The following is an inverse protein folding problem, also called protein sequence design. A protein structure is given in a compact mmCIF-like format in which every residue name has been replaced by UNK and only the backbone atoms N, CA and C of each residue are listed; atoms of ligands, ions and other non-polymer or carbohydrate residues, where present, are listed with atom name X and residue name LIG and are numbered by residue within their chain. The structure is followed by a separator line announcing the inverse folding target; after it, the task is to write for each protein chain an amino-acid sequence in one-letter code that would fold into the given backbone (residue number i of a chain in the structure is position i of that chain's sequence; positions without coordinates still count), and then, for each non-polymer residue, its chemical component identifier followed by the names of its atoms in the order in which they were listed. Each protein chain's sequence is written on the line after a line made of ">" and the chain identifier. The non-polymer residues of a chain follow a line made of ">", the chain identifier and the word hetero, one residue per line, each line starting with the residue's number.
data_IF_150433332252
#
_entry.id   IF_150433332252
#
_cell.length_a   1.000
_cell.length_b   1.000
_cell.length_c   1.000
_cell.angle_alpha   90.00
_cell.angle_beta   90.00
_cell.angle_gamma   90.00
#
_symmetry.space_group_name_H-M   'P 1'
#
loop_
_entity.id
_entity.type
_entity.pdbx_description
1 polymer ?
#
# COMPACT_ATOMS: atom_id res chain seq x y z
N UNK A 1 5.75 -25.89 -13.42
CA UNK A 1 5.22 -25.45 -12.39
C UNK A 1 4.16 -24.98 -13.34
N UNK A 2 2.64 -25.10 -12.81
CA UNK A 2 1.66 -24.21 -13.65
C UNK A 2 1.39 -22.92 -12.85
N UNK A 3 1.22 -22.32 -14.08
CA UNK A 3 1.09 -20.99 -13.98
C UNK A 3 0.00 -20.81 -13.22
N UNK A 4 0.27 -20.41 -11.73
CA UNK A 4 -0.71 -19.72 -10.75
C UNK A 4 -1.71 -18.62 -11.15
N UNK A 5 -3.08 -19.39 -11.10
CA UNK A 5 -4.46 -18.79 -11.66
C UNK A 5 -4.18 -17.11 -11.53
N UNK A 6 -4.64 -16.88 -12.71
CA UNK A 6 -3.83 -15.33 -12.84
C UNK A 6 -5.26 -14.48 -11.52
N UNK A 7 -4.80 -13.51 -11.16
CA UNK A 7 -5.85 -12.85 -10.50
C UNK A 7 -6.27 -11.59 -11.24
N UNK A 8 -7.28 -11.30 -12.55
CA UNK A 8 -7.61 -10.81 -12.84
C UNK A 8 -8.26 -9.41 -12.42
N UNK A 9 -7.78 -8.53 -12.55
CA UNK A 9 -8.78 -7.17 -11.93
C UNK A 9 -9.17 -6.27 -12.59
N UNK A 10 -10.74 -5.96 -12.74
CA UNK A 10 -10.83 -4.95 -13.79
C UNK A 10 -10.84 -3.52 -13.03
N UNK A 11 -10.53 -2.40 -13.80
CA UNK A 11 -10.20 -1.06 -13.70
C UNK A 11 -11.34 -0.47 -12.50
N UNK A 12 -11.49 -0.44 -11.54
CA UNK A 12 -12.45 0.28 -10.46
C UNK A 12 -13.03 2.12 -11.26
N UNK A 13 -13.96 2.09 -11.82
CA UNK A 13 -14.56 3.22 -12.45
C UNK A 13 -15.66 3.85 -11.13
N UNK A 14 -15.57 3.57 -9.81
CA UNK A 14 -16.25 4.47 -8.95
C UNK A 14 -17.76 4.85 -8.87
N UNK A 15 -18.38 4.30 -7.85
CA UNK A 15 -19.44 5.08 -8.08
C UNK A 15 -20.14 5.38 -6.72
N UNK A 16 -20.45 4.64 -5.38
CA UNK A 16 -20.94 5.16 -4.12
C UNK A 16 -20.38 4.01 -3.03
N UNK A 17 -20.55 3.05 -2.86
CA UNK A 17 -20.26 2.10 -2.02
C UNK A 17 -18.98 1.98 -1.70
N UNK A 18 -17.90 2.69 -2.76
CA UNK A 18 -15.86 2.87 -2.27
C UNK A 18 -15.88 3.85 -1.23
N UNK A 19 -17.20 5.21 -1.40
CA UNK A 19 -16.57 6.47 -0.36
C UNK A 19 -17.73 6.21 0.61
N UNK A 20 -18.74 5.04 0.51
CA UNK A 20 -19.26 4.59 1.95
C UNK A 20 -18.43 3.84 2.96
N UNK A 21 -17.59 2.85 2.24
CA UNK A 21 -16.89 2.11 2.75
C UNK A 21 -15.59 3.12 3.81
N UNK A 22 -15.11 4.45 2.66
CA UNK A 22 -13.92 5.19 3.36
C UNK A 22 -14.36 5.69 4.49
N UNK A 23 -15.91 6.50 4.35
CA UNK A 23 -16.74 6.85 5.46
C UNK A 23 -16.60 5.81 6.76
N UNK A 24 -17.39 4.66 6.60
CA UNK A 24 -17.25 3.88 8.05
C UNK A 24 -15.85 3.74 8.67
N UNK A 25 -14.72 4.23 7.39
CA UNK A 25 -13.56 3.42 8.47
C UNK A 25 -12.90 4.60 8.79
N UNK A 26 -13.15 6.05 8.74
CA UNK A 26 -12.91 6.55 9.14
C UNK A 26 -13.96 7.08 10.32
N UNK A 27 -15.21 6.77 10.74
CA UNK A 27 -16.08 6.45 11.43
C UNK A 27 -15.52 5.69 12.80
N UNK A 28 -14.74 4.27 12.32
CA UNK A 28 -14.28 3.49 13.38
C UNK A 28 -12.82 4.06 13.85
N UNK A 29 -12.08 4.64 13.01
CA UNK A 29 -10.70 5.67 13.49
C UNK A 29 -11.42 6.70 14.13
N UNK A 30 -12.15 7.34 14.22
CA UNK A 30 -12.94 8.08 15.40
C UNK A 30 -13.29 8.13 16.48
N UNK A 31 -14.03 6.92 16.73
CA UNK A 31 -13.70 5.80 17.58
C UNK A 31 -13.24 5.56 18.36
N UNK A 32 -12.03 4.89 18.07
CA UNK A 32 -10.80 4.74 18.84
C UNK A 32 -10.39 5.68 19.83
N UNK A 33 -10.27 5.60 21.63
CA UNK A 33 -10.04 6.45 22.58
C UNK A 33 -8.35 6.37 22.23
N UNK A 34 -7.42 7.62 22.16
CA UNK A 34 -6.48 7.91 22.42
C UNK A 34 -5.76 7.73 23.85
N UNK A 35 -4.34 7.07 23.76
CA UNK A 35 -3.90 7.10 24.86
C UNK A 35 -3.16 8.48 25.40
N UNK A 36 -1.72 8.79 26.27
CA UNK A 36 -1.17 9.89 26.06
C UNK A 36 -0.01 9.86 24.98
N UNK A 37 0.78 11.34 25.00
CA UNK A 37 1.99 10.76 24.35
C UNK A 37 3.38 9.86 24.72
N UNK A 38 3.37 9.76 26.04
CA UNK A 38 4.68 9.01 26.86
C UNK A 38 3.47 7.72 26.65
N UNK A 39 2.56 7.61 26.58
CA UNK A 39 1.49 6.02 26.96
C UNK A 39 0.59 5.81 26.10
N UNK A 40 1.35 5.59 24.71
CA UNK A 40 0.40 5.78 23.42
C UNK A 40 -0.44 4.07 23.46
N UNK A 41 -2.18 4.40 23.22
CA UNK A 41 -2.90 3.44 22.94
C UNK A 41 -2.53 2.61 21.99
N UNK A 42 -2.67 0.77 22.23
CA UNK A 42 -2.16 0.30 20.86
C UNK A 42 -3.89 -0.72 20.58
N UNK A 43 -3.93 -0.30 19.29
CA UNK A 43 -5.56 -0.60 18.97
C UNK A 43 -5.25 -1.96 17.68
N UNK A 44 -5.28 -3.44 18.00
CA UNK A 44 -5.25 -4.54 17.11
C UNK A 44 -6.31 -4.75 16.31
N UNK A 45 -6.23 -4.33 15.41
CA UNK A 45 -6.93 -4.39 13.68
C UNK A 45 -7.34 -6.32 13.47
N UNK A 46 -6.09 -6.77 12.92
CA UNK A 46 -6.02 -7.99 12.59
C UNK A 46 -5.10 -9.26 13.25
N UNK A 47 -5.23 -10.18 13.51
CA UNK A 47 -4.15 -10.97 13.51
C UNK A 47 -3.66 -11.81 12.46
N UNK A 48 -2.45 -11.77 12.04
CA UNK A 48 -1.97 -12.22 10.87
C UNK A 48 -1.44 -13.75 11.47
N UNK A 49 -0.85 -14.46 9.87
CA UNK A 49 -0.19 -16.39 10.86
C UNK A 49 1.03 -15.93 11.28
N UNK A 50 1.62 -16.78 12.08
CA UNK A 50 2.89 -16.95 12.82
C UNK A 50 2.80 -16.10 13.75
N UNK A 51 1.53 -15.86 14.53
CA UNK A 51 1.29 -15.00 15.47
C UNK A 51 1.80 -13.22 15.69
N UNK A 52 1.88 -12.88 14.17
CA UNK A 52 2.11 -11.40 13.59
C UNK A 52 0.84 -10.64 13.78
N UNK A 53 0.77 -9.74 14.06
CA UNK A 53 -0.33 -8.56 14.32
C UNK A 53 -0.48 -7.40 13.07
N UNK A 54 -1.28 -7.18 12.81
CA UNK A 54 -1.47 -5.28 12.07
C UNK A 54 -2.33 -4.45 13.21
N UNK A 55 -1.63 -3.48 13.69
CA UNK A 55 -2.36 -2.86 15.04
C UNK A 55 -1.72 -1.57 13.96
N UNK A 56 -2.21 -0.59 15.28
CA UNK A 56 -2.03 0.81 14.97
C UNK A 56 -2.02 1.59 16.81
N UNK A 57 -1.21 2.56 17.09
CA UNK A 57 -0.86 3.84 18.28
C UNK A 57 -1.52 4.50 17.77
N UNK A 58 -2.55 5.34 18.85
CA UNK A 58 -2.94 6.41 19.66
C UNK A 58 -2.64 7.20 20.33
N UNK A 59 -1.83 8.10 20.39
CA UNK A 59 -1.71 9.42 19.50
C UNK A 59 -0.89 9.01 18.13
N UNK A 60 -0.85 9.51 17.21
CA UNK A 60 0.48 9.26 16.32
C UNK A 60 1.14 10.45 16.89
N UNK A 61 1.86 10.59 15.36
CA UNK A 61 3.08 11.33 15.31
C UNK A 61 2.50 13.12 15.11
N UNK A 62 1.22 13.27 14.18
CA UNK A 62 0.98 14.28 13.89
C UNK A 62 0.39 15.24 14.85
N UNK A 63 -0.36 14.64 15.85
CA UNK A 63 -0.75 15.37 17.90
C UNK A 63 0.23 16.08 17.75
N UNK A 64 1.68 16.08 17.77
CA UNK A 64 2.67 17.32 18.52
C UNK A 64 2.96 17.99 17.41
N UNK A 65 2.24 18.38 15.90
CA UNK A 65 2.50 19.72 15.47
C UNK A 65 1.91 20.53 16.00
N UNK A 66 2.38 21.88 15.13
CA UNK A 66 1.63 23.17 15.22
C UNK A 66 -0.17 23.41 14.98
N UNK A 67 -0.07 22.49 14.28
CA UNK A 67 -1.92 22.27 13.96
C UNK A 67 -1.97 20.55 14.01
N UNK A 68 -2.64 20.26 15.49
CA UNK A 68 -2.31 18.73 15.70
C UNK A 68 -3.79 18.22 15.07
N UNK A 69 -3.34 17.21 14.44
CA UNK A 69 -4.55 16.04 13.95
C UNK A 69 -4.57 15.09 15.39
N UNK A 70 -5.84 15.25 15.87
CA UNK A 70 -6.06 14.75 17.46
C UNK A 70 -6.27 12.88 16.73
N UNK A 71 -6.80 13.24 15.79
CA UNK A 71 -6.91 11.26 15.17
C UNK A 71 -5.81 10.67 14.68
N UNK A 72 -4.84 11.53 14.32
CA UNK A 72 -3.81 10.31 13.40
C UNK A 72 -2.82 9.24 14.14
N UNK A 73 -3.06 8.31 13.11
CA UNK A 73 -2.45 6.91 13.80
C UNK A 73 -1.01 6.72 13.41
N UNK A 74 -0.40 5.75 14.49
CA UNK A 74 0.71 5.17 13.65
C UNK A 74 0.55 4.03 13.43
N UNK A 75 0.03 3.51 12.29
CA UNK A 75 0.20 2.18 11.35
C UNK A 75 1.48 1.03 11.70
N UNK A 76 1.40 -0.18 11.87
CA UNK A 76 2.46 -1.07 12.38
C UNK A 76 1.83 -2.79 11.98
N UNK A 77 2.78 -3.56 12.19
CA UNK A 77 3.22 -4.48 12.34
C UNK A 77 4.36 -5.20 12.51
N UNK A 78 3.86 -6.39 13.19
CA UNK A 78 4.76 -6.55 14.03
C UNK A 78 4.33 -8.37 15.28
N UNK A 79 5.28 -8.66 16.05
CA UNK A 79 5.04 -10.15 16.81
C UNK A 79 5.36 -9.89 18.06
N UNK A 80 4.77 -9.93 18.97
CA UNK A 80 5.09 -10.70 20.52
C UNK A 80 5.96 -8.92 20.99
N UNK A 81 4.94 -8.04 21.04
CA UNK A 81 5.12 -6.81 21.41
C UNK A 81 6.35 -5.85 20.52
N UNK A 82 6.81 -6.54 19.24
CA UNK A 82 8.04 -5.50 18.59
C UNK A 82 7.31 -4.90 17.59
N UNK A 83 7.33 -4.01 17.01
CA UNK A 83 7.22 -3.55 15.74
C UNK A 83 7.52 -3.81 14.76
N UNK A 84 7.65 -4.38 13.65
CA UNK A 84 8.47 -4.66 12.63
C UNK A 84 8.58 -3.41 11.72
N UNK A 85 7.88 -2.57 11.34
CA UNK A 85 7.47 -1.35 10.64
C UNK A 85 7.34 -0.27 11.27
N UNK A 86 7.68 -0.03 12.67
CA UNK A 86 7.41 1.65 13.32
C UNK A 86 8.26 2.22 12.71
N UNK A 87 9.50 2.14 12.22
CA UNK A 87 10.39 2.82 11.36
C UNK A 87 10.44 3.04 9.54
N UNK A 88 9.02 2.45 9.47
CA UNK A 88 8.47 2.42 7.59
C UNK A 88 8.51 3.52 7.21
N UNK A 89 8.86 3.87 6.56
CA UNK A 89 9.14 5.61 5.77
C UNK A 89 8.33 5.16 4.10
N UNK A 90 7.92 6.18 3.40
CA UNK A 90 7.75 5.74 1.49
C UNK A 90 9.30 5.11 1.44
N UNK A 91 10.24 5.39 1.53
CA UNK A 91 11.57 5.09 1.38
C UNK A 91 11.52 2.91 1.17
N UNK A 92 11.39 3.00 2.48
CA UNK A 92 11.55 1.48 2.76
C UNK A 92 10.35 0.41 2.13
N UNK A 93 9.19 1.38 2.58
CA UNK A 93 8.29 0.86 1.31
C UNK A 93 8.54 0.30 -0.50
N UNK A 94 8.33 1.86 -1.03
CA UNK A 94 9.48 1.68 -2.55
C UNK A 94 10.88 0.39 -2.58
N UNK A 95 11.77 0.06 -1.13
CA UNK A 95 12.59 -0.64 -1.70
C UNK A 95 12.23 -2.15 -1.40
N UNK A 96 11.15 -2.10 -0.69
CA UNK A 96 10.65 -3.63 -0.40
C UNK A 96 9.64 -3.95 -2.04
N UNK A 97 9.12 -2.87 -2.18
CA UNK A 97 8.62 -3.16 -3.80
C UNK A 97 9.66 -3.84 -4.83
N UNK A 98 10.95 -2.70 -5.20
CA UNK A 98 11.63 -2.84 -5.68
C UNK A 98 12.55 -4.16 -5.76
N UNK A 99 12.54 -4.33 -4.26
CA UNK A 99 13.24 -5.86 -4.58
C UNK A 99 12.72 -6.94 -5.31
N UNK A 100 11.36 -6.41 -4.82
CA UNK A 100 10.61 -8.13 -5.56
C UNK A 100 10.07 -7.69 -6.85
N UNK A 101 10.43 -5.98 -7.75
CA UNK A 101 10.73 -6.12 -8.96
C UNK A 101 12.04 -6.77 -9.68
N UNK A 102 12.96 -7.05 -8.74
CA UNK A 102 14.33 -7.65 -9.17
C UNK A 102 14.41 -9.33 -8.77
N UNK A 103 13.39 -9.90 -8.27
CA UNK A 103 13.24 -10.91 -7.79
C UNK A 103 12.72 -11.51 -8.80
N UNK A 104 11.34 -11.01 -9.16
CA UNK A 104 10.64 -11.24 -10.50
C UNK A 104 9.42 -9.96 -10.65
N UNK A 105 10.02 -9.62 -12.61
CA UNK A 105 9.12 -8.80 -12.78
C UNK A 105 7.53 -9.23 -12.78
N UNK A 106 6.91 -10.23 -13.27
CA UNK A 106 5.90 -10.65 -13.05
C UNK A 106 5.17 -10.85 -11.95
N UNK A 107 6.03 -11.58 -10.46
CA UNK A 107 5.53 -11.05 -9.47
C UNK A 107 5.39 -9.69 -8.96
N UNK A 108 6.44 -8.91 -9.52
CA UNK A 108 6.29 -7.66 -9.01
C UNK A 108 4.92 -7.06 -9.16
N UNK A 109 4.15 -6.96 -10.37
CA UNK A 109 3.16 -6.52 -11.42
C UNK A 109 2.15 -7.31 -10.48
N UNK A 110 2.12 -8.49 -10.04
CA UNK A 110 0.77 -8.98 -9.53
C UNK A 110 0.72 -8.32 -8.45
N UNK A 111 1.91 -8.15 -7.18
CA UNK A 111 1.71 -7.66 -6.18
C UNK A 111 1.30 -6.13 -6.15
N UNK A 112 1.90 -5.58 -7.12
CA UNK A 112 1.22 -3.94 -7.73
C UNK A 112 -0.94 -3.98 -7.89
N UNK A 113 -1.43 -5.52 -8.29
CA UNK A 113 -2.61 -5.57 -8.51
C UNK A 113 -3.14 -5.62 -7.50
N UNK A 114 -2.62 -6.47 -6.28
CA UNK A 114 -2.87 -6.19 -4.89
C UNK A 114 -2.97 -4.89 -4.25
N UNK A 115 -2.19 -4.41 -4.44
CA UNK A 115 -2.31 -3.06 -4.24
C UNK A 115 -3.01 -2.41 -4.62
N UNK A 116 -3.39 -2.07 -5.88
CA UNK A 116 -4.37 -1.54 -6.29
C UNK A 116 -5.86 -2.31 -6.29
N UNK A 117 -6.31 -3.26 -5.68
CA UNK A 117 -7.34 -3.41 -5.01
C UNK A 117 -7.28 -3.03 -3.83
N UNK A 118 -6.61 -3.46 -3.19
CA UNK A 118 -6.37 -2.46 -1.38
C UNK A 118 -6.75 -1.19 -1.53
N UNK A 119 -6.15 -0.28 -2.92
CA UNK A 119 -6.52 1.02 -3.06
C UNK A 119 -8.47 1.30 -3.01
N UNK A 120 -8.65 0.49 -3.50
CA UNK A 120 -10.11 0.43 -3.73
C UNK A 120 -10.69 -0.12 -2.99
N UNK A 121 -10.63 -1.02 -1.68
CA UNK A 121 -11.05 -1.49 -0.82
C UNK A 121 -11.97 -2.76 -0.96
N UNK A 122 -11.59 -3.39 -2.12
CA UNK A 122 -12.07 -4.54 -3.20
C UNK A 122 -12.11 -5.71 -2.23
N UNK A 123 -11.27 -6.20 -1.38
CA UNK A 123 -11.01 -7.33 -0.47
C UNK A 123 -11.17 -6.50 1.22
N UNK A 124 -12.47 -5.74 1.11
CA UNK A 124 -12.55 -6.02 2.83
C UNK A 124 -13.73 -6.21 3.16
N UNK A 125 -13.96 -6.15 4.21
CA UNK A 125 -15.00 -7.11 4.30
C UNK A 125 -15.70 -6.83 5.90
N UNK A 126 -17.28 -6.48 6.14
CA UNK A 126 -17.56 -6.11 7.50
C UNK A 126 -17.72 -7.34 7.93
N UNK A 127 -16.99 -7.23 9.09
CA UNK A 127 -16.79 -8.15 10.53
C UNK A 127 -18.59 -8.37 11.30
N UNK A 128 -18.46 -6.51 11.56
CA UNK A 128 -19.49 -6.13 12.56
C UNK A 128 -20.04 -5.21 12.15
N UNK A 129 -20.97 -4.92 12.35
CA UNK A 129 -21.77 -3.09 11.74
C UNK A 129 -20.54 -2.57 12.01
N UNK A 130 -20.43 -1.68 10.61
CA UNK A 130 -19.16 -0.59 11.39
C UNK A 130 -17.93 -0.95 10.99
N UNK A 131 -17.30 -1.44 11.22
CA UNK A 131 -16.18 -2.58 11.31
C UNK A 131 -15.64 -2.94 10.15
N UNK A 132 -14.91 -1.99 9.01
CA UNK A 132 -14.30 -3.11 7.95
C UNK A 132 -12.83 -3.18 7.54
N UNK A 133 -12.37 -4.07 7.56
CA UNK A 133 -11.02 -4.88 7.61
C UNK A 133 -10.43 -5.13 6.48
N UNK A 134 -9.11 -4.92 5.83
CA UNK A 134 -8.66 -5.77 4.72
C UNK A 134 -8.99 -7.02 5.31
N UNK A 135 -9.51 -8.04 4.39
CA UNK A 135 -9.77 -9.60 5.22
C UNK A 135 -10.04 -10.38 3.32
N UNK A 136 -9.03 -10.68 2.92
CA UNK A 136 -9.09 -10.95 1.23
C UNK A 136 -10.05 -12.74 1.55
N UNK A 137 -10.53 -12.89 0.39
CA UNK A 137 -11.26 -14.03 -0.02
C UNK A 137 -10.33 -15.38 -0.43
N UNK A 138 -10.80 -16.42 0.52
CA UNK A 138 -9.68 -17.88 0.64
C UNK A 138 -8.98 -17.64 -0.78
N UNK A 139 -9.39 -17.63 -2.14
CA UNK A 139 -8.62 -17.39 -3.22
C UNK A 139 -7.35 -16.21 -3.33
N UNK A 140 -7.49 -14.94 -2.86
CA UNK A 140 -6.76 -14.24 -2.86
C UNK A 140 -5.35 -14.28 -1.75
N UNK A 141 -6.08 -15.05 -0.58
CA UNK A 141 -5.20 -15.17 0.30
C UNK A 141 -4.21 -16.67 0.01
N UNK A 142 -5.07 -17.62 -0.65
CA UNK A 142 -3.92 -18.66 -1.10
C UNK A 142 -3.05 -18.51 -2.57
N UNK A 143 -3.39 -17.23 -2.98
CA UNK A 143 -2.41 -16.59 -4.10
C UNK A 143 -1.25 -15.31 -3.65
N UNK A 144 -1.72 -14.38 -2.50
CA UNK A 144 -1.05 -13.75 -1.77
C UNK A 144 -0.16 -15.27 -1.04
N UNK A 145 -0.16 -16.12 -0.69
CA UNK A 145 0.38 -17.04 0.26
C UNK A 145 1.21 -17.82 -0.52
N UNK A 146 0.93 -18.29 -2.42
CA UNK A 146 1.82 -18.81 -3.21
C UNK A 146 3.08 -18.13 -3.61
N UNK A 147 2.80 -16.20 -3.74
CA UNK A 147 3.50 -15.35 -3.88
C UNK A 147 4.56 -15.16 -2.85
N UNK A 148 4.20 -15.44 -2.01
CA UNK A 148 4.96 -15.48 -0.68
C UNK A 148 5.39 -16.67 -0.34
N UNK A 149 5.54 -18.22 -0.39
CA UNK A 149 6.14 -19.02 -0.15
C UNK A 149 6.86 -19.77 -1.71
N UNK A 150 6.65 -19.50 -2.93
CA UNK A 150 7.05 -19.95 -3.74
C UNK A 150 8.19 -18.77 -4.72
N UNK A 151 8.23 -17.80 -4.09
CA UNK A 151 9.12 -16.64 -4.96
C UNK A 151 9.63 -15.57 -4.13
N UNK A 152 8.82 -15.10 -2.98
CA UNK A 152 9.32 -14.06 -2.05
C UNK A 152 10.23 -14.30 -1.07
N UNK A 153 10.01 -15.15 -0.03
CA UNK A 153 10.81 -16.04 0.47
C UNK A 153 12.24 -16.45 0.49
N UNK A 154 11.89 -17.25 -0.48
CA UNK A 154 13.50 -17.41 -1.18
C UNK A 154 14.18 -16.29 -2.16
N UNK A 155 13.27 -15.69 -2.53
CA UNK A 155 13.78 -14.71 -3.70
C UNK A 155 14.69 -13.41 -2.80
N UNK A 156 14.35 -13.26 -2.02
CA UNK A 156 14.79 -12.38 -0.71
C UNK A 156 15.69 -12.46 -0.09
N UNK A 157 15.83 -13.99 0.15
CA UNK A 157 17.05 -14.51 0.71
C UNK A 157 18.05 -14.67 -0.25
N UNK A 158 17.93 -15.33 -1.05
CA UNK A 158 18.59 -15.46 -2.18
C UNK A 158 19.75 -14.68 -3.01
N UNK A 159 18.74 -13.05 -2.87
CA UNK A 159 19.09 -11.79 -4.05
C UNK A 159 19.66 -10.86 -2.79
N UNK A 160 18.98 -11.21 -1.67
CA UNK A 160 19.62 -9.85 -0.66
C UNK A 160 19.68 -9.71 0.56
N UNK A 161 19.78 -11.51 0.82
CA UNK A 161 20.30 -11.73 1.59
C UNK A 161 19.55 -11.56 3.13
N UNK A 162 18.76 -10.89 2.86
CA UNK A 162 17.39 -10.46 4.18
C UNK A 162 16.32 -11.03 4.21
N UNK A 163 15.82 -10.83 5.68
CA UNK A 163 14.35 -11.86 5.97
C UNK A 163 13.49 -10.71 5.68
N UNK A 164 12.20 -10.40 5.00
CA UNK A 164 11.62 -9.00 5.00
C UNK A 164 10.35 -9.52 6.01
N UNK A 165 9.44 -8.50 6.00
CA UNK A 165 7.99 -8.90 6.32
C UNK A 165 7.29 -9.49 5.53
N UNK A 166 6.07 -10.64 5.70
CA UNK A 166 5.83 -11.26 4.25
C UNK A 166 4.90 -9.98 3.72
N UNK A 167 4.42 -10.94 2.32
CA UNK A 167 3.54 -10.01 1.80
C UNK A 167 2.21 -9.71 2.46
N UNK A 168 1.35 -10.46 3.39
CA UNK A 168 0.17 -10.16 3.74
C UNK A 168 0.33 -9.30 4.84
N UNK A 169 1.32 -9.28 5.69
CA UNK A 169 2.01 -8.38 6.39
C UNK A 169 1.90 -6.72 5.86
N UNK A 170 2.51 -6.99 4.66
CA UNK A 170 2.92 -5.58 3.93
C UNK A 170 1.53 -5.09 3.63
N UNK A 171 0.61 -5.91 2.78
CA UNK A 171 -0.85 -5.18 2.52
C UNK A 171 -1.45 -4.75 3.56
N UNK A 172 -1.55 -5.43 4.91
CA UNK A 172 -2.07 -4.75 5.88
C UNK A 172 -1.52 -3.61 6.73
N UNK A 173 -0.43 -3.48 6.12
CA UNK A 173 0.78 -2.22 6.47
C UNK A 173 0.09 -1.27 5.67
N UNK A 174 0.13 -1.29 4.48
CA UNK A 174 -0.27 -0.34 3.24
C UNK A 174 -1.87 0.24 3.23
N UNK A 175 -2.49 -1.16 4.01
CA UNK A 175 -3.69 -0.86 4.45
C UNK A 175 -4.60 0.56 5.53
N UNK A 176 -3.67 0.31 6.55
CA UNK A 176 -3.16 1.11 7.47
C UNK A 176 -2.81 2.38 7.33
N UNK A 177 -1.65 2.74 6.49
CA UNK A 177 -1.06 3.69 5.79
C UNK A 177 -1.87 4.64 5.54
N UNK A 178 -2.56 3.76 4.54
CA UNK A 178 -3.58 4.85 3.52
C UNK A 178 -5.14 5.30 4.80
N UNK A 179 -5.43 4.31 5.31
CA UNK A 179 -6.69 4.72 6.16
C UNK A 179 -6.32 5.51 7.36
N UNK A 180 -5.06 5.87 7.65
CA UNK A 180 -4.14 6.74 8.49
C UNK A 180 -4.25 8.32 7.32
N UNK A 181 -4.03 8.01 6.32
CA UNK A 181 -4.13 9.51 5.19
C UNK A 181 -5.58 10.14 4.48
N UNK A 182 -6.27 8.87 5.14
CA UNK A 182 -8.12 8.98 5.10
C UNK A 182 -8.83 9.78 6.08
N UNK A 183 -7.96 9.41 7.28
CA UNK A 183 -8.06 10.33 8.48
C UNK A 183 -7.75 11.98 8.65
N UNK A 184 -6.27 12.07 7.81
CA UNK A 184 -6.13 13.36 7.98
C UNK A 184 -6.73 14.28 7.22
N UNK A 185 -7.06 13.86 5.82
CA UNK A 185 -7.42 14.93 5.00
C UNK A 185 -8.88 14.96 5.53
N UNK A 186 -9.97 13.73 5.58
CA UNK A 186 -11.14 13.76 5.25
C UNK A 186 -11.97 13.47 6.61
N UNK A 187 -11.38 14.45 7.78
CA UNK A 187 -12.07 14.60 8.83
C UNK A 187 -11.89 16.45 8.85
N UNK A 188 -13.75 16.73 9.36
CA UNK A 188 -13.95 17.81 9.43
C UNK A 188 -14.85 17.85 10.62
N UNK A 189 -14.41 18.80 11.37
CA UNK A 189 -15.33 18.45 12.68
C UNK A 189 -15.65 17.14 13.51
N UNK A 190 -14.44 16.26 13.52
CA UNK A 190 -14.78 14.91 14.41
C UNK A 190 -15.69 14.13 13.31
N UNK A 191 -16.04 14.36 11.88
CA UNK A 191 -17.10 14.04 11.16
C UNK A 191 -15.93 13.24 9.96
N UNK A 192 -16.38 12.35 8.92
CA UNK A 192 -16.22 11.94 7.62
C UNK A 192 -16.44 13.16 6.74
N UNK A 193 -15.29 13.83 5.96
CA UNK A 193 -16.01 14.89 5.05
C UNK A 193 -15.17 14.21 3.67
N UNK A 194 -15.89 14.43 2.64
CA UNK A 194 -15.19 13.77 1.58
C UNK A 194 -16.04 15.46 -0.01
N UNK A 195 -16.14 16.26 0.65
CA UNK A 195 -16.21 17.96 0.17
C UNK A 195 -15.22 18.81 0.09
N UNK A 196 -14.63 19.11 1.46
CA UNK A 196 -13.60 19.94 1.55
C UNK A 196 -11.87 19.41 0.16
N UNK A 197 -11.98 17.95 0.30
CA UNK A 197 -10.89 17.44 -0.56
C UNK A 197 -11.22 16.52 -1.60
N UNK A 198 -10.29 16.35 -2.92
CA UNK A 198 -10.65 15.70 -4.00
C UNK A 198 -10.92 14.33 -3.41
N UNK A 199 -11.66 13.45 -3.78
CA UNK A 199 -12.12 11.86 -3.39
C UNK A 199 -10.69 11.49 -3.51
N UNK A 200 -10.02 11.44 -4.78
CA UNK A 200 -8.48 11.17 -4.53
C UNK A 200 -7.50 11.33 -3.65
N UNK A 201 -7.82 12.28 -3.06
CA UNK A 201 -6.40 12.65 -1.52
C UNK A 201 -6.98 11.90 -0.78
N UNK A 202 -6.05 11.30 0.61
CA UNK A 202 -5.68 10.25 1.37
C UNK A 202 -5.47 8.89 0.83
N UNK A 203 -6.11 7.64 1.11
CA UNK A 203 -5.70 6.68 0.91
C UNK A 203 -5.64 6.15 -1.01
N UNK A 204 -6.29 7.06 -1.61
CA UNK A 204 -6.23 6.75 -2.89
C UNK A 204 -4.61 7.36 -3.55
N UNK A 205 -4.56 8.18 -3.68
CA UNK A 205 -2.94 8.91 -4.14
C UNK A 205 -1.71 8.99 -3.52
N UNK A 206 -2.34 8.27 -2.13
CA UNK A 206 -0.95 7.23 -0.87
C UNK A 206 -1.03 5.48 -1.96
N UNK A 207 -1.90 4.75 -2.15
CA UNK A 207 -1.49 4.17 -2.59
C UNK A 207 -1.22 3.58 -3.70
N UNK A 208 -1.58 4.83 -4.47
CA UNK A 208 -1.19 4.72 -6.42
C UNK A 208 0.05 5.34 -6.66
N UNK A 209 0.62 6.19 -5.23
CA UNK A 209 1.94 6.40 -5.33
C UNK A 209 2.74 5.40 -5.03
N UNK A 210 2.37 4.71 -4.07
CA UNK A 210 3.59 3.46 -3.66
C UNK A 210 3.26 2.56 -5.10
N UNK A 211 2.64 2.57 -5.43
CA UNK A 211 2.65 1.55 -7.02
C UNK A 211 3.23 2.32 -8.00
N UNK A 212 2.87 3.44 -8.61
CA UNK A 212 3.43 4.18 -9.75
C UNK A 212 4.91 4.62 -9.43
N UNK A 213 5.48 4.68 -8.52
CA UNK A 213 7.11 5.38 -8.21
C UNK A 213 7.68 3.89 -8.38
N UNK A 214 7.72 3.14 -7.77
CA UNK A 214 8.63 1.15 -8.04
C UNK A 214 8.41 0.52 -9.65
N UNK A 215 7.33 1.60 -10.12
CA UNK A 215 6.70 0.64 -11.52
C UNK A 215 7.92 1.69 -12.58
N UNK A 216 7.75 3.26 -11.95
CA UNK A 216 8.74 3.55 -13.30
C UNK A 216 10.27 3.70 -13.12
N UNK A 217 10.38 3.57 -11.25
CA UNK A 217 12.05 2.63 -11.19
C UNK A 217 12.10 1.49 -12.17
N UNK A 218 11.57 0.68 -11.72
CA UNK A 218 11.77 -0.64 -12.44
C UNK A 218 11.56 -0.68 -13.58
N UNK A 219 10.90 0.27 -14.65
CA UNK A 219 11.02 0.53 -15.99
C UNK A 219 12.66 1.01 -16.33
N UNK A 220 12.69 1.43 -15.79
CA UNK A 220 14.06 2.32 -16.42
C UNK A 220 15.54 1.39 -15.54
N UNK A 221 15.36 0.57 -14.73
CA UNK A 221 16.45 -0.71 -14.32
C UNK A 221 16.26 -1.27 -15.45
N UNK A 222 15.31 -1.60 -16.60
CA UNK A 222 14.84 -2.89 -17.58
C UNK A 222 15.82 -2.34 -18.20
N UNK A 223 14.80 -0.54 -19.40
CA UNK A 223 15.59 0.06 -20.38
C UNK A 223 17.31 -0.40 -19.65
N UNK A 224 17.97 -0.10 -18.47
CA UNK A 224 19.62 0.38 -18.35
C UNK A 224 20.03 -1.07 -19.07
N UNK A 225 19.24 -2.32 -18.23
CA UNK A 225 19.95 -3.85 -19.04
C UNK A 225 19.88 -3.99 -19.95
N UNK A 226 18.24 -4.01 -20.64
CA UNK A 226 18.53 -4.22 -22.20
C UNK A 226 19.35 -3.43 -22.72
N UNK A 227 19.49 -1.84 -22.78
CA UNK A 227 20.65 -1.36 -23.45
C UNK A 227 22.15 -1.15 -23.33
N UNK A 228 22.29 -1.87 -22.00
CA UNK A 228 23.86 -2.36 -21.61
C UNK A 228 24.32 -3.45 -22.30
N UNK A 229 23.02 -4.53 -22.46
CA UNK A 229 23.60 -5.61 -23.12
C UNK A 229 23.63 -5.43 -24.81
N UNK A 230 22.49 -4.53 -25.59
CA UNK A 230 22.44 -4.86 -26.68
C UNK A 230 23.30 -3.15 -27.23
N UNK A 231 24.46 -2.77 -26.82
CA UNK A 231 25.09 -1.20 -26.63
C UNK A 231 24.16 -0.38 -27.22
N UNK A 232 22.92 0.12 -26.95
CA UNK A 232 21.63 0.26 -27.14
C UNK A 232 21.85 1.97 -26.32
N UNK A 233 21.00 3.58 -26.86
CA UNK A 233 21.18 4.75 -26.44
C UNK A 233 20.25 4.59 -25.15
N UNK A 234 20.38 4.69 -23.44
CA UNK A 234 19.79 4.71 -22.45
C UNK A 234 19.16 5.70 -22.25
N UNK A 235 17.75 5.47 -22.52
CA UNK A 235 17.04 6.68 -22.19
C UNK A 235 16.63 7.67 -20.63
N UNK A 236 17.62 8.13 -20.89
CA UNK A 236 17.84 9.15 -19.42
C UNK A 236 16.08 9.70 -19.39
N UNK A 237 15.09 9.85 -20.55
CA UNK A 237 14.23 11.17 -19.99
C UNK A 237 13.11 10.33 -18.95
N UNK A 238 13.36 8.94 -18.81
CA UNK A 238 12.52 8.08 -17.78
C UNK A 238 12.78 8.00 -16.70
N UNK A 239 14.16 8.86 -15.98
CA UNK A 239 14.32 9.04 -14.51
C UNK A 239 14.33 10.47 -14.19
N UNK A 240 14.54 11.27 -15.52
CA UNK A 240 14.39 12.92 -14.90
C UNK A 240 12.93 13.06 -15.16
N UNK A 241 12.09 12.64 -16.35
CA UNK A 241 10.88 12.75 -16.00
C UNK A 241 9.86 12.24 -14.61
N UNK A 242 10.50 10.98 -14.26
CA UNK A 242 10.09 10.47 -12.56
C UNK A 242 10.20 11.60 -11.55
N UNK A 243 11.90 11.91 -11.31
CA UNK A 243 12.23 12.99 -10.46
C UNK A 243 11.42 14.67 -11.02
N UNK A 244 11.10 15.01 -11.80
CA UNK A 244 10.33 16.30 -12.34
C UNK A 244 8.93 16.12 -11.89
N UNK A 245 8.32 14.93 -11.61
CA UNK A 245 7.07 14.47 -11.23
C UNK A 245 6.55 14.19 -9.73
N UNK A 246 7.84 13.68 -9.26
CA UNK A 246 7.97 14.15 -7.62
C UNK A 246 8.55 15.69 -7.25
N UNK A 247 8.59 15.92 -7.69
CA UNK A 247 9.49 17.77 -7.40
C UNK A 247 7.89 18.62 -7.21
N UNK A 248 7.33 18.35 -8.80
CA UNK A 248 6.27 19.13 -8.56
C UNK A 248 4.78 18.59 -8.10
N UNK A 249 4.92 17.31 -7.27
CA UNK A 249 3.39 16.98 -6.87
C UNK A 249 4.11 17.17 -5.16
N UNK A 250 4.87 17.34 -4.55
CA UNK A 250 5.20 17.15 -3.03
C UNK A 250 5.63 16.09 -2.50
N UNK A 251 5.77 14.89 -3.70
CA UNK A 251 6.49 13.54 -3.42
C UNK A 251 5.23 12.82 -3.75
N UNK A 252 3.81 12.87 -4.14
CA UNK A 252 2.80 12.57 -4.68
C UNK A 252 2.96 11.95 -6.65
N UNK A 253 3.07 10.87 -6.28
CA UNK A 253 3.47 10.34 -8.17
C UNK A 253 2.56 9.09 -8.66
N UNK A 254 1.22 9.47 -8.98
CA UNK A 254 0.28 8.81 -9.78
C UNK A 254 -0.12 8.93 -10.97
N UNK A 255 0.41 8.02 -11.73
CA UNK A 255 -0.04 7.34 -12.76
C UNK A 255 -1.46 7.16 -13.24
N UNK A 256 -2.21 7.61 -14.53
CA UNK A 256 -3.24 7.84 -15.01
C UNK A 256 -3.93 6.03 -15.27
N UNK A 257 -5.26 6.26 -15.28
CA UNK A 257 -5.73 4.71 -15.96
C UNK A 257 -5.19 4.14 -16.85
N UNK A 258 -5.00 4.40 -17.83
CA UNK A 258 -4.43 4.12 -18.87
C UNK A 258 -2.57 3.59 -18.61
N UNK A 259 -2.03 4.67 -18.14
CA UNK A 259 -0.60 4.25 -18.08
C UNK A 259 -0.74 2.82 -16.72
N UNK A 260 -1.50 2.94 -16.06
CA UNK A 260 -1.95 1.31 -15.37
C UNK A 260 -2.34 0.25 -15.64
N UNK A 261 -3.18 0.64 -16.74
CA UNK A 261 -3.63 -0.24 -17.78
C UNK A 261 -2.39 -1.02 -18.35
N UNK A 262 -1.62 -0.12 -19.43
CA UNK A 262 -0.84 -0.50 -20.10
C UNK A 262 0.57 -1.16 -18.95
N UNK A 263 0.77 -1.12 -17.95
CA UNK A 263 1.88 -1.25 -17.30
C UNK A 263 1.74 -2.84 -16.24
N UNK A 264 0.27 -2.80 -15.66
CA UNK A 264 -0.29 -4.19 -15.37
C UNK A 264 -0.98 -5.23 -16.31
N UNK A 265 -1.13 -4.85 -17.01
CA UNK A 265 -1.46 -5.86 -18.06
C UNK A 265 -0.94 -6.80 -17.72
N UNK A 266 -1.45 -8.13 -18.25
CA UNK A 266 -2.84 -8.70 -18.28
C UNK A 266 -3.71 -8.70 -17.05
N UNK A 267 -2.97 -8.42 -15.70
CA UNK A 267 -3.54 -8.36 -14.52
C UNK A 267 -4.47 -7.52 -14.01
N UNK A 268 -4.49 -6.29 -15.03
CA UNK A 268 -5.57 -5.05 -14.85
C UNK A 268 -6.15 -4.56 -16.34
N UNK A 269 -7.20 -4.60 -16.11
CA UNK A 269 -7.78 -4.46 -17.81
C UNK A 269 -9.41 -3.73 -17.21
N UNK A 270 -9.76 -3.57 -18.76
CA UNK A 270 -10.85 -2.19 -18.29
C UNK A 270 -12.22 -2.39 -17.89
#
# INVERSE_FOLDING_TARGET
>A
MTETEIINTKIFKSNKDFITKRKKRIEEAIAFKGGTIKNRKKHLISNLPNGKESYFFKPGKETLRKIPNIYDMSPNVGANGISETESWAFEKIWEYLLKISIISQSTFKKVLVLLYRNCFLLNHQEIKKGKLIYLPSKEILDYINNIEKFVLKEGFKDKFKTKEIGLLEFLHFIDLLAWNEDVKYHIVNGQPDFIKYDKKVGRVNTILTVISAPLLISNFILDIIEKTEKKGIIDVKLITSTIQKFAKTRGICVLSNKELLLHLSPFLYS
#
